data_IF_241272611403
#
_entry.id   IF_241272611403
#
_cell.length_a   1.000
_cell.length_b   1.000
_cell.length_c   1.000
_cell.angle_alpha   90.00
_cell.angle_beta   90.00
_cell.angle_gamma   90.00
#
_symmetry.space_group_name_H-M   'P 1'
#
loop_
_entity.id
_entity.type
_entity.pdbx_description
1 polymer ?
#
# COMPACT_ATOMS: atom_id res chain seq x y z
N UNK A 1 17.52 -10.07 10.96
CA UNK A 1 18.44 -9.21 10.76
C UNK A 1 17.59 -7.51 10.05
N UNK A 2 17.58 -6.73 10.99
CA UNK A 2 16.57 -5.30 10.95
C UNK A 2 16.76 -4.49 8.99
N UNK A 3 15.83 -4.95 8.73
CA UNK A 3 15.92 -3.78 7.28
C UNK A 3 15.78 -2.40 8.15
N UNK A 4 16.33 -2.08 7.76
CA UNK A 4 16.78 -0.06 7.63
C UNK A 4 16.31 0.06 6.39
N UNK A 5 14.95 0.64 6.38
CA UNK A 5 14.63 0.97 5.02
C UNK A 5 15.58 2.85 4.81
N UNK A 6 15.65 2.96 3.59
CA UNK A 6 16.60 4.22 3.34
C UNK A 6 15.17 4.66 2.85
N UNK A 7 14.12 5.24 3.47
CA UNK A 7 13.13 6.18 2.74
C UNK A 7 13.66 7.35 4.40
N UNK A 8 13.40 8.56 3.96
CA UNK A 8 13.59 9.40 4.99
C UNK A 8 11.85 9.42 5.49
N UNK A 9 12.11 9.51 6.75
CA UNK A 9 11.02 9.09 7.84
C UNK A 9 10.14 10.20 7.92
N UNK A 10 9.13 10.70 6.68
CA UNK A 10 8.29 11.49 6.83
C UNK A 10 7.68 12.21 7.70
N UNK A 11 7.86 10.67 8.30
CA UNK A 11 6.99 10.96 10.12
C UNK A 11 7.78 11.78 11.48
N UNK A 12 8.95 11.52 10.95
CA UNK A 12 9.97 12.45 11.26
C UNK A 12 10.04 14.01 11.40
N UNK A 13 10.40 13.81 10.06
CA UNK A 13 10.37 15.55 9.52
C UNK A 13 9.20 16.23 9.62
N UNK A 14 7.52 15.29 9.88
CA UNK A 14 6.28 16.17 10.32
C UNK A 14 6.24 16.55 11.45
N UNK A 15 7.19 15.21 12.39
CA UNK A 15 7.00 15.46 13.78
C UNK A 15 8.13 16.40 14.48
N UNK A 16 9.58 16.65 13.93
CA UNK A 16 10.27 17.80 13.55
C UNK A 16 9.89 19.51 13.66
N UNK A 17 9.07 19.47 13.34
CA UNK A 17 8.25 20.92 12.99
C UNK A 17 7.41 21.58 14.03
N UNK A 18 6.63 20.96 14.94
CA UNK A 18 6.08 20.86 15.87
C UNK A 18 6.27 21.64 17.32
N UNK A 19 7.84 21.09 17.47
CA UNK A 19 8.27 22.04 18.69
C UNK A 19 8.26 23.61 18.82
N UNK A 20 7.08 24.03 18.85
CA UNK A 20 6.96 25.39 18.95
C UNK A 20 5.37 25.75 19.25
N UNK A 21 4.68 25.05 20.23
CA UNK A 21 3.35 25.24 20.60
C UNK A 21 3.57 26.15 22.26
N UNK A 22 3.37 27.67 21.53
CA UNK A 22 3.52 28.02 22.64
C UNK A 22 2.11 27.58 23.72
N UNK A 23 2.74 28.27 24.98
CA UNK A 23 2.00 27.63 26.29
C UNK A 23 0.25 28.05 26.24
N UNK A 24 -0.39 29.17 25.22
CA UNK A 24 -1.31 29.44 25.04
C UNK A 24 -2.63 28.93 24.83
N UNK A 25 -2.48 27.81 24.22
CA UNK A 25 -4.02 26.77 24.45
C UNK A 25 -4.05 26.10 25.73
N UNK A 26 -3.35 25.82 26.45
CA UNK A 26 -3.54 24.51 28.02
C UNK A 26 -3.78 25.88 28.78
N UNK A 27 -3.99 27.58 28.56
CA UNK A 27 -4.17 28.46 29.95
C UNK A 27 -5.93 28.79 29.10
N UNK A 28 -6.62 28.59 27.96
CA UNK A 28 -7.64 28.62 28.04
C UNK A 28 -8.94 27.59 28.08
N UNK A 29 -8.24 25.94 28.33
CA UNK A 29 -8.78 24.93 29.27
C UNK A 29 -8.54 25.36 30.60
N UNK A 30 -7.81 25.92 31.54
CA UNK A 30 -8.08 26.03 32.88
C UNK A 30 -8.66 27.37 33.42
N UNK A 31 -9.12 28.27 32.50
CA UNK A 31 -9.77 29.51 33.29
C UNK A 31 -11.19 29.72 33.31
N UNK A 32 -11.73 28.71 33.06
CA UNK A 32 -13.25 28.22 33.15
C UNK A 32 -13.72 27.36 34.87
N UNK A 33 -12.76 27.60 35.81
CA UNK A 33 -13.58 26.79 36.73
C UNK A 33 -14.14 27.40 38.01
N UNK A 34 -15.14 28.39 37.88
CA UNK A 34 -15.59 29.05 38.82
C UNK A 34 -17.25 28.55 39.11
N UNK A 35 -17.72 27.17 39.68
CA UNK A 35 -19.00 27.37 40.23
C UNK A 35 -19.38 26.24 39.61
N UNK A 36 -20.59 25.65 40.97
CA UNK A 36 -20.90 23.55 40.53
C UNK A 36 -22.03 23.67 39.67
N UNK A 37 -22.76 24.47 38.73
CA UNK A 37 -23.57 24.75 37.75
C UNK A 37 -22.67 24.53 36.37
N UNK A 38 -21.59 25.04 36.50
CA UNK A 38 -20.52 25.89 35.14
C UNK A 38 -19.97 24.19 35.17
N UNK A 39 -19.59 23.84 36.51
CA UNK A 39 -18.55 22.39 36.10
C UNK A 39 -19.50 21.33 35.37
N UNK A 40 -20.85 21.14 35.94
CA UNK A 40 -21.51 20.23 35.50
C UNK A 40 -21.85 20.33 34.22
N UNK A 41 -22.33 21.93 33.31
CA UNK A 41 -22.57 22.21 32.04
C UNK A 41 -20.94 22.65 31.14
N UNK A 42 -20.13 22.75 31.87
CA UNK A 42 -18.62 22.63 31.40
C UNK A 42 -18.39 20.86 31.09
N UNK A 43 -18.82 19.94 31.49
CA UNK A 43 -18.11 18.87 31.74
C UNK A 43 -18.90 18.03 30.90
N UNK A 44 -20.23 18.62 30.26
CA UNK A 44 -21.02 18.33 29.16
C UNK A 44 -20.23 18.72 28.24
N UNK A 45 -19.92 20.34 27.82
CA UNK A 45 -19.65 20.59 27.12
C UNK A 45 -18.11 20.48 26.26
N UNK A 46 -17.42 20.27 27.26
CA UNK A 46 -16.14 19.27 27.40
C UNK A 46 -16.02 17.72 27.40
N UNK A 47 -17.05 16.88 27.27
CA UNK A 47 -17.46 15.58 26.68
C UNK A 47 -17.85 16.22 25.25
N UNK A 48 -18.62 16.86 25.19
CA UNK A 48 -19.06 16.87 23.24
C UNK A 48 -17.85 17.62 22.55
N UNK A 49 -16.95 18.24 23.02
CA UNK A 49 -16.30 18.46 22.71
C UNK A 49 -14.89 17.86 22.75
N UNK A 50 -14.55 16.72 23.37
CA UNK A 50 -13.37 15.67 23.40
C UNK A 50 -14.14 14.76 22.33
N UNK A 51 -15.27 14.47 22.24
CA UNK A 51 -15.84 13.69 21.45
C UNK A 51 -16.33 13.70 19.98
N UNK A 52 -15.84 15.21 19.67
CA UNK A 52 -16.32 15.39 18.05
C UNK A 52 -15.29 14.66 17.11
N UNK A 53 -13.59 15.01 17.54
CA UNK A 53 -12.97 14.58 16.87
C UNK A 53 -12.72 13.19 16.59
N UNK A 54 -13.07 11.98 17.92
CA UNK A 54 -13.48 10.34 17.06
C UNK A 54 -14.40 10.44 16.42
N UNK A 55 -15.53 11.40 16.34
CA UNK A 55 -16.28 11.12 15.72
C UNK A 55 -16.66 11.32 14.42
N UNK A 56 -15.79 12.14 13.86
CA UNK A 56 -14.77 12.66 12.86
C UNK A 56 -14.46 11.44 12.34
N UNK A 57 -13.29 11.01 12.71
CA UNK A 57 -12.85 9.63 12.42
C UNK A 57 -13.10 9.17 12.06
N UNK A 58 -14.22 8.39 12.61
CA UNK A 58 -14.97 7.27 12.92
C UNK A 58 -16.04 7.26 11.66
N UNK A 59 -16.33 8.21 10.68
CA UNK A 59 -17.24 8.27 9.54
C UNK A 59 -16.31 9.05 8.74
N UNK A 60 -14.56 9.78 8.44
CA UNK A 60 -13.69 9.90 8.19
C UNK A 60 -12.65 8.82 7.56
N UNK A 61 -12.69 7.86 8.05
CA UNK A 61 -11.64 6.61 7.75
C UNK A 61 -12.62 5.69 6.79
N UNK A 62 -13.65 4.95 7.60
CA UNK A 62 -14.27 4.40 6.37
C UNK A 62 -14.44 4.67 5.37
N UNK A 63 -15.19 6.27 4.99
CA UNK A 63 -15.11 6.55 3.90
C UNK A 63 -13.91 6.53 2.79
N UNK A 64 -12.70 7.11 3.32
CA UNK A 64 -11.54 7.15 3.03
C UNK A 64 -11.11 5.47 2.00
N UNK A 65 -11.13 4.36 3.17
CA UNK A 65 -10.80 3.43 2.62
C UNK A 65 -11.90 2.88 1.58
N UNK A 66 -13.37 2.97 2.18
CA UNK A 66 -14.19 2.73 0.35
C UNK A 66 -13.59 3.30 -0.66
N UNK A 67 -13.25 4.74 -1.18
CA UNK A 67 -12.80 5.18 -1.94
C UNK A 67 -11.26 4.49 -2.25
N UNK A 68 -10.55 4.19 -1.66
CA UNK A 68 -9.55 3.26 -2.03
C UNK A 68 -9.63 2.04 -2.23
N UNK A 69 -10.55 1.19 -1.92
CA UNK A 69 -11.09 0.02 -2.34
C UNK A 69 -11.74 0.22 -3.67
N UNK A 70 -12.75 1.19 -4.20
CA UNK A 70 -12.84 1.52 -5.40
C UNK A 70 -12.26 1.45 -6.60
N UNK A 71 -11.10 1.89 -5.95
CA UNK A 71 -9.86 3.04 -7.18
C UNK A 71 -8.69 1.40 -7.35
N UNK A 72 -8.31 0.75 -6.46
CA UNK A 72 -8.01 -0.27 -6.27
C UNK A 72 -8.72 -1.46 -7.45
N UNK A 73 -9.75 -1.54 -7.21
CA UNK A 73 -10.62 -2.87 -8.19
C UNK A 73 -11.24 -2.10 -9.97
N UNK A 74 -10.48 -0.51 -9.85
CA UNK A 74 -10.70 0.21 -10.96
C UNK A 74 -9.21 -0.07 -11.93
N UNK A 75 -8.26 -0.08 -11.11
CA UNK A 75 -6.92 -0.32 -11.26
C UNK A 75 -6.51 -1.65 -11.66
N UNK A 76 -6.86 -2.64 -10.76
CA UNK A 76 -6.95 -4.07 -10.77
C UNK A 76 -7.39 -4.28 -12.52
N UNK A 77 -9.00 -4.03 -13.13
CA UNK A 77 -9.68 -4.06 -13.76
C UNK A 77 -8.82 -3.74 -15.01
N UNK A 78 -7.98 -2.43 -14.72
CA UNK A 78 -7.21 -1.67 -16.26
C UNK A 78 -6.29 -2.99 -16.56
N UNK A 79 -5.36 -3.17 -15.16
CA UNK A 79 -4.27 -3.91 -15.62
C UNK A 79 -4.79 -5.93 -15.55
N UNK A 80 -5.56 -6.33 -15.71
CA UNK A 80 -6.38 -7.41 -16.18
C UNK A 80 -6.46 -7.21 -17.68
N UNK A 81 -6.85 -6.38 -18.32
CA UNK A 81 -7.03 -5.77 -19.60
C UNK A 81 -5.97 -5.30 -20.32
N UNK A 82 -5.29 -4.71 -19.81
CA UNK A 82 -3.98 -4.74 -19.97
C UNK A 82 -3.19 -5.92 -20.64
N UNK A 83 -2.87 -6.64 -19.53
CA UNK A 83 -2.58 -8.01 -19.63
C UNK A 83 -3.14 -8.45 -20.85
N UNK A 84 -4.20 -8.83 -20.60
CA UNK A 84 -5.02 -9.90 -21.79
C UNK A 84 -4.42 -9.78 -23.08
N UNK A 85 -4.19 -8.01 -23.48
CA UNK A 85 -3.81 -7.89 -24.98
C UNK A 85 -2.37 -7.86 -24.87
N UNK A 86 -1.80 -7.61 -23.98
CA UNK A 86 -0.47 -7.90 -24.31
C UNK A 86 0.19 -9.09 -24.21
N UNK A 87 -0.73 -10.23 -23.66
CA UNK A 87 -0.65 -11.59 -23.73
C UNK A 87 -1.11 -11.93 -25.24
N UNK A 88 -2.29 -12.11 -25.89
CA UNK A 88 -2.89 -11.94 -27.15
C UNK A 88 -1.27 -11.51 -27.79
N UNK A 89 -0.69 -10.23 -27.78
CA UNK A 89 0.05 -9.70 -28.82
C UNK A 89 1.49 -10.49 -28.57
N UNK A 90 1.42 -11.07 -27.23
CA UNK A 90 3.14 -11.61 -27.27
C UNK A 90 3.41 -12.98 -28.56
N UNK A 91 2.27 -13.65 -28.81
CA UNK A 91 2.16 -14.62 -30.31
C UNK A 91 2.00 -13.88 -31.51
N UNK A 92 2.00 -12.71 -31.72
CA UNK A 92 1.67 -11.51 -32.58
C UNK A 92 2.32 -11.13 -32.87
N UNK A 93 3.53 -10.73 -33.78
CA UNK A 93 4.29 -9.38 -34.00
C UNK A 93 3.64 -8.73 -34.94
N UNK A 94 2.08 -8.45 -35.78
CA UNK A 94 1.36 -7.31 -36.45
C UNK A 94 0.78 -7.03 -35.28
N UNK A 95 0.60 -7.66 -34.32
CA UNK A 95 -0.54 -6.97 -33.02
C UNK A 95 0.42 -5.91 -32.15
N UNK A 96 1.66 -6.60 -31.43
CA UNK A 96 2.48 -5.86 -31.22
C UNK A 96 3.18 -4.77 -31.80
N UNK A 97 3.22 -4.45 -33.44
CA UNK A 97 3.93 -3.30 -34.00
C UNK A 97 2.18 -2.29 -33.64
N UNK A 98 1.32 -2.86 -34.17
CA UNK A 98 0.14 -1.82 -33.67
C UNK A 98 -0.09 -1.55 -32.27
N UNK A 99 0.76 -2.08 -31.07
CA UNK A 99 0.60 -1.66 -30.02
C UNK A 99 1.71 -0.45 -29.50
N UNK A 100 2.65 -0.37 -30.31
CA UNK A 100 3.83 0.12 -29.87
C UNK A 100 2.97 1.93 -29.42
N UNK A 101 2.35 2.27 -30.56
CA UNK A 101 2.20 3.69 -30.22
C UNK A 101 1.63 3.91 -28.55
N UNK A 102 0.85 3.30 -27.94
CA UNK A 102 -0.31 3.05 -27.13
C UNK A 102 1.08 3.02 -25.77
N UNK A 103 2.21 2.19 -25.64
CA UNK A 103 2.94 2.49 -24.46
C UNK A 103 2.23 1.63 -23.27
N UNK A 104 1.57 0.15 -24.11
CA UNK A 104 0.68 -0.26 -22.87
C UNK A 104 1.27 -1.00 -22.28
N UNK A 105 2.96 -1.25 -22.46
CA UNK A 105 3.91 -2.22 -21.53
C UNK A 105 4.06 -1.02 -20.26
N UNK A 106 4.20 -0.05 -20.43
CA UNK A 106 4.61 1.38 -19.33
C UNK A 106 3.39 1.75 -19.11
N UNK A 107 1.82 1.93 -19.49
CA UNK A 107 0.94 1.50 -18.81
C UNK A 107 0.80 0.83 -17.90
N UNK A 108 0.87 -0.60 -18.37
CA UNK A 108 0.70 -1.69 -17.05
C UNK A 108 2.07 -1.65 -15.84
N UNK A 109 2.84 -0.88 -16.03
CA UNK A 109 3.98 -0.88 -15.08
C UNK A 109 3.44 0.21 -14.09
N UNK A 110 3.05 1.37 -14.60
CA UNK A 110 2.12 2.24 -14.25
C UNK A 110 0.89 2.08 -13.16
N UNK A 111 -0.18 1.35 -13.94
CA UNK A 111 -1.23 1.00 -12.86
C UNK A 111 -0.87 0.05 -11.73
N UNK A 112 0.29 -0.66 -12.43
CA UNK A 112 1.23 -1.98 -10.97
C UNK A 112 1.61 -1.47 -9.89
N UNK A 113 2.54 -0.14 -10.04
CA UNK A 113 2.57 0.39 -9.01
C UNK A 113 1.74 1.45 -8.21
N UNK A 114 0.72 2.19 -8.80
CA UNK A 114 -0.65 2.39 -8.54
C UNK A 114 -1.29 1.44 -7.58
N UNK A 115 -1.69 0.54 -8.15
CA UNK A 115 -2.03 -0.93 -7.19
C UNK A 115 -1.49 -0.77 -5.47
N UNK A 116 0.38 -0.88 -6.09
CA UNK A 116 0.82 -1.34 -4.51
C UNK A 116 1.00 -0.32 -3.99
N UNK A 117 0.90 1.34 -3.94
CA UNK A 117 1.06 2.45 -3.58
C UNK A 117 -0.08 2.81 -2.92
N UNK A 118 -1.73 2.17 -3.52
CA UNK A 118 -2.90 2.22 -2.64
C UNK A 118 -2.96 1.17 -1.94
N UNK A 119 -2.34 -0.08 -1.97
CA UNK A 119 -2.52 -0.78 -0.86
C UNK A 119 -1.53 -0.50 0.20
N UNK A 120 -0.54 0.43 -0.06
CA UNK A 120 0.73 0.53 1.95
C UNK A 120 -0.35 2.25 1.96
N UNK A 121 -1.26 2.28 1.39
CA UNK A 121 -1.95 3.89 1.89
C UNK A 121 -3.17 3.00 2.55
N UNK A 122 -3.87 2.34 2.07
CA UNK A 122 -4.94 1.51 2.46
C UNK A 122 -4.29 0.67 4.29
N UNK A 123 -3.31 -0.17 3.88
CA UNK A 123 -2.52 -0.42 5.31
C UNK A 123 -2.42 0.32 6.14
N UNK A 124 -1.74 1.71 6.09
CA UNK A 124 -1.50 2.73 7.32
C UNK A 124 -2.93 3.10 7.41
N UNK A 125 -4.26 3.16 6.37
CA UNK A 125 -5.23 3.94 6.83
C UNK A 125 -5.72 2.85 7.91
N UNK A 126 -5.21 1.46 7.51
CA UNK A 126 -6.11 0.47 8.57
C UNK A 126 -5.37 0.21 10.08
N UNK A 127 -4.46 0.84 9.99
CA UNK A 127 -3.32 0.94 10.98
C UNK A 127 -4.24 2.08 12.04
N UNK A 128 -4.05 3.38 11.38
CA UNK A 128 -4.27 4.58 12.02
C UNK A 128 -5.31 4.47 12.78
N UNK A 129 -6.54 3.52 11.92
CA UNK A 129 -8.19 2.99 12.45
C UNK A 129 -8.16 2.09 13.80
N UNK A 130 -7.18 1.97 13.74
CA UNK A 130 -6.97 0.62 15.04
C UNK A 130 -6.21 1.73 16.30
N UNK A 131 -5.78 2.25 15.49
CA UNK A 131 -4.85 3.52 17.03
C UNK A 131 -5.76 4.72 17.43
N UNK A 132 -6.96 5.12 16.60
CA UNK A 132 -7.91 5.77 16.99
C UNK A 132 -8.95 5.16 17.62
N UNK A 133 -9.23 3.45 17.75
CA UNK A 133 -10.32 3.11 18.42
C UNK A 133 -9.62 2.87 19.70
N UNK A 134 -8.19 2.39 19.64
CA UNK A 134 -7.93 2.31 21.20
C UNK A 134 -7.75 3.38 21.88
N UNK A 135 -7.55 4.86 21.13
CA UNK A 135 -7.62 6.08 21.58
C UNK A 135 -8.36 6.31 21.93
N UNK A 136 -10.12 6.23 21.30
CA UNK A 136 -11.70 6.58 21.84
C UNK A 136 -11.50 6.15 22.85
N UNK A 137 -11.24 4.24 23.32
CA UNK A 137 -11.54 3.55 24.20
C UNK A 137 -10.88 4.34 25.71
N UNK A 138 -9.57 4.60 25.29
CA UNK A 138 -8.97 5.24 26.19
C UNK A 138 -9.28 6.88 26.55
N UNK A 139 -9.70 7.69 26.25
CA UNK A 139 -10.32 8.43 25.76
C UNK A 139 -11.92 8.96 26.90
N UNK A 140 -12.29 7.71 26.42
CA UNK A 140 -13.71 7.14 26.76
C UNK A 140 -13.33 6.74 28.83
N UNK A 141 -12.40 5.76 28.84
CA UNK A 141 -12.35 5.33 30.10
C UNK A 141 -11.98 6.67 31.07
N UNK A 142 -10.87 7.35 30.83
CA UNK A 142 -11.25 8.74 31.77
C UNK A 142 -11.63 9.79 31.51
N UNK A 143 -12.38 10.18 31.00
CA UNK A 143 -14.18 10.86 30.89
C UNK A 143 -14.73 10.21 32.17
N UNK A 144 -15.05 9.04 31.99
CA UNK A 144 -15.52 8.34 33.22
C UNK A 144 -14.80 8.17 34.64
N UNK A 145 -13.84 8.07 34.63
CA UNK A 145 -12.66 8.07 35.63
C UNK A 145 -12.86 9.89 36.26
N UNK A 146 -13.15 10.64 35.26
CA UNK A 146 -12.43 11.99 35.96
C UNK A 146 -14.38 12.25 36.32
N UNK A 147 -15.42 11.71 35.90
CA UNK A 147 -16.54 12.11 36.22
C UNK A 147 -17.08 11.56 37.54
N UNK A 148 -16.12 10.05 37.63
CA UNK A 148 -16.47 9.62 39.18
C UNK A 148 -15.80 10.59 39.92
N UNK A 149 -14.39 11.19 39.85
CA UNK A 149 -13.35 11.82 40.84
C UNK A 149 -14.44 13.04 41.52
N UNK A 150 -15.04 13.56 40.35
CA UNK A 150 -15.63 15.36 40.60
C UNK A 150 -17.01 14.81 41.11
N UNK A 151 -18.06 13.59 40.38
CA UNK A 151 -19.17 13.51 41.25
C UNK A 151 -19.82 13.73 42.47
N UNK A 152 -20.54 14.44 42.86
CA UNK A 152 -21.27 14.82 44.49
C UNK A 152 -20.08 14.95 45.34
N UNK A 153 -18.89 15.87 44.87
CA UNK A 153 -17.79 16.63 45.89
C UNK A 153 -18.41 18.27 45.52
N UNK A 154 -18.51 19.00 46.41
CA UNK A 154 -18.31 20.66 46.89
C UNK A 154 -16.83 21.18 46.09
N UNK A 155 -15.95 20.24 46.25
CA UNK A 155 -14.58 20.82 45.72
C UNK A 155 -13.63 19.50 45.80
N UNK A 156 -12.77 20.01 44.94
CA UNK A 156 -11.63 18.27 44.54
C UNK A 156 -10.43 18.86 44.33
N UNK A 157 -9.57 18.55 45.18
CA UNK A 157 -8.03 18.57 45.23
C UNK A 157 -7.72 19.13 43.99
N UNK A 158 -6.87 19.51 43.12
CA UNK A 158 -5.88 19.92 42.03
C UNK A 158 -5.43 18.69 41.43
N UNK A 159 -4.40 17.55 42.68
CA UNK A 159 -3.79 16.79 42.49
C UNK A 159 -4.22 15.66 41.91
N UNK A 160 -5.74 15.51 42.40
CA UNK A 160 -6.34 14.32 42.06
C UNK A 160 -7.18 14.56 40.00
N UNK A 161 -7.11 15.86 40.33
CA UNK A 161 -7.88 16.38 38.84
C UNK A 161 -6.84 16.55 37.18
N UNK A 162 -5.54 16.95 37.78
CA UNK A 162 -4.35 17.42 36.45
C UNK A 162 -4.21 16.09 36.12
N UNK A 163 -3.70 15.34 36.75
CA UNK A 163 -3.52 14.21 35.80
C UNK A 163 -4.54 13.42 35.10
N UNK A 164 -5.71 13.61 35.28
CA UNK A 164 -6.65 13.03 34.49
C UNK A 164 -7.09 14.14 32.94
N UNK A 165 -6.95 15.50 33.43
CA UNK A 165 -6.91 16.31 32.35
C UNK A 165 -5.73 16.51 31.49
N UNK A 166 -4.73 16.21 31.94
CA UNK A 166 -3.20 15.78 31.38
C UNK A 166 -3.51 14.42 30.56
N UNK A 167 -3.75 13.37 30.99
CA UNK A 167 -3.96 12.17 29.89
C UNK A 167 -5.17 12.07 29.00
N UNK A 168 -6.55 13.41 28.84
CA UNK A 168 -7.32 13.77 27.87
C UNK A 168 -6.96 14.57 27.25
N UNK A 169 -6.10 15.50 27.38
CA UNK A 169 -5.53 16.35 26.59
C UNK A 169 -4.68 15.71 25.63
N UNK A 170 -4.07 14.80 26.38
CA UNK A 170 -2.59 13.73 24.90
C UNK A 170 -3.65 13.45 24.22
N UNK A 171 -4.35 12.24 25.02
CA UNK A 171 -5.36 11.77 23.81
C UNK A 171 -6.44 12.32 23.11
N UNK A 172 -6.64 13.51 23.29
CA UNK A 172 -7.43 14.06 22.35
C UNK A 172 -6.58 15.12 21.32
N UNK A 173 -5.31 15.42 21.80
CA UNK A 173 -4.17 15.86 20.57
C UNK A 173 -3.58 14.92 19.89
N UNK A 174 -3.24 13.43 20.43
CA UNK A 174 -2.91 12.45 19.05
C UNK A 174 -3.86 12.20 18.65
N UNK A 175 -5.54 11.76 18.45
CA UNK A 175 -6.64 12.14 17.85
C UNK A 175 -6.58 13.08 16.76
N UNK A 176 -6.41 14.24 17.18
CA UNK A 176 -6.04 15.67 16.32
C UNK A 176 -4.83 15.08 15.14
N UNK A 177 -4.10 15.02 15.39
CA UNK A 177 -3.01 14.33 14.72
C UNK A 177 -3.69 13.04 13.38
N UNK A 178 -3.93 12.53 13.90
CA UNK A 178 -4.88 11.60 13.45
C UNK A 178 -5.69 11.76 12.05
N UNK A 179 -6.32 13.05 12.43
CA UNK A 179 -7.34 13.66 11.30
C UNK A 179 -6.57 14.35 10.83
N UNK A 180 -5.14 14.81 10.85
CA UNK A 180 -4.41 15.28 10.17
C UNK A 180 -3.82 14.33 8.96
N UNK A 181 -3.67 13.37 9.41
CA UNK A 181 -2.58 12.09 8.43
C UNK A 181 -4.23 11.89 7.70
N UNK A 182 -5.10 11.50 7.79
CA UNK A 182 -6.38 11.02 7.05
C UNK A 182 -6.40 11.47 6.13
N UNK A 183 -6.57 13.31 6.43
CA UNK A 183 -6.55 14.31 5.61
C UNK A 183 -5.61 14.32 4.52
N UNK A 184 -4.11 14.11 4.78
CA UNK A 184 -3.53 14.49 4.05
C UNK A 184 -3.36 12.99 3.14
N UNK A 185 -3.63 12.05 3.79
CA UNK A 185 -3.57 10.58 2.80
C UNK A 185 -4.81 10.58 1.72
N UNK A 186 -5.78 11.48 1.91
CA UNK A 186 -7.18 11.04 1.17
C UNK A 186 -6.84 12.64 0.12
N UNK A 187 -5.66 13.41 0.04
CA UNK A 187 -5.74 14.83 -0.88
C UNK A 187 -4.53 13.87 -1.64
N UNK A 188 -3.81 13.04 -0.98
CA UNK A 188 -2.50 12.23 -2.16
C UNK A 188 -3.20 11.71 -3.25
N UNK A 189 -4.54 10.93 -2.73
CA UNK A 189 -4.96 10.39 -3.69
C UNK A 189 -5.47 11.18 -4.81
N UNK A 190 -6.36 12.40 -4.75
CA UNK A 190 -6.78 13.39 -5.61
C UNK A 190 -5.54 14.07 -6.77
N UNK A 191 -4.71 14.48 -5.89
CA UNK A 191 -2.94 14.74 -6.98
C UNK A 191 -3.21 13.41 -7.72
N UNK A 192 -2.82 12.81 -7.36
CA UNK A 192 -2.48 10.86 -8.32
C UNK A 192 -3.57 11.02 -8.94
N UNK A 193 -4.33 10.79 -9.02
CA UNK A 193 -5.57 10.31 -10.12
C UNK A 193 -5.82 11.18 -11.50
N UNK A 194 -5.20 12.46 -11.44
CA UNK A 194 -4.90 12.77 -13.21
C UNK A 194 -3.89 11.99 -13.97
N UNK A 195 -2.85 11.60 -13.11
CA UNK A 195 -1.97 10.87 -14.18
C UNK A 195 -2.18 9.65 -14.63
N UNK A 196 -3.10 8.89 -13.67
CA UNK A 196 -4.03 8.26 -14.60
C UNK A 196 -4.16 7.80 -15.47
N UNK A 197 -5.33 8.82 -15.29
CA UNK A 197 -6.21 9.59 -16.60
C UNK A 197 -5.90 9.93 -18.04
N UNK A 198 -4.48 9.75 -17.89
CA UNK A 198 -3.63 10.72 -19.15
C UNK A 198 -3.77 9.37 -20.04
N UNK A 199 -3.25 8.07 -19.56
CA UNK A 199 -3.39 7.08 -20.51
C UNK A 199 -4.73 6.74 -21.32
N UNK A 200 -5.52 7.03 -20.86
CA UNK A 200 -7.39 6.86 -21.52
C UNK A 200 -7.30 7.66 -22.59
N UNK A 201 -6.49 8.78 -22.62
CA UNK A 201 -6.82 9.89 -24.03
C UNK A 201 -5.31 9.27 -24.81
N UNK A 202 -4.58 8.18 -24.56
CA UNK A 202 -3.66 7.58 -25.78
C UNK A 202 -4.33 6.30 -25.98
N UNK A 203 -4.96 5.51 -25.15
CA UNK A 203 -5.31 4.51 -25.18
C UNK A 203 -7.22 3.77 -25.20
N UNK A 204 -8.08 4.48 -25.67
CA UNK A 204 -9.59 5.62 -25.02
C UNK A 204 -9.92 3.61 -24.91
N UNK A 205 -10.90 3.70 -24.51
CA UNK A 205 -12.10 2.19 -24.22
C UNK A 205 -12.54 1.76 -25.43
N UNK A 206 -12.58 2.67 -26.57
CA UNK A 206 -12.84 1.60 -27.68
C UNK A 206 -12.14 1.24 -28.31
N UNK A 207 -10.64 1.81 -28.60
CA UNK A 207 -9.27 1.05 -28.98
C UNK A 207 -9.36 0.04 -27.85
N UNK A 208 -9.28 -0.19 -26.91
CA UNK A 208 -9.14 -1.31 -25.92
C UNK A 208 -9.64 -2.61 -26.22
N UNK A 209 -11.51 -1.93 -26.74
CA UNK A 209 -12.06 -3.32 -26.50
C UNK A 209 -12.15 -3.84 -28.33
N UNK A 210 -11.70 -3.08 -28.99
CA UNK A 210 -11.22 -3.86 -30.35
C UNK A 210 -9.87 -4.67 -30.24
N UNK A 211 -9.17 -4.29 -29.68
CA UNK A 211 -7.88 -5.31 -28.91
C UNK A 211 -8.34 -6.53 -28.47
N UNK A 212 -9.07 -6.14 -27.37
CA UNK A 212 -9.68 -7.40 -26.43
C UNK A 212 -10.34 -8.22 -26.96
N UNK A 213 -10.81 -7.85 -27.85
CA UNK A 213 -12.15 -8.96 -28.72
C UNK A 213 -11.52 -10.55 -29.03
N UNK A 214 -12.13 -11.55 -28.84
CA UNK A 214 -11.49 -12.32 -28.67
C UNK A 214 -10.91 -12.96 -27.62
N UNK A 215 -10.58 -12.20 -26.89
CA UNK A 215 -9.79 -12.25 -25.72
C UNK A 215 -10.34 -12.42 -24.64
N UNK A 216 -9.78 -13.70 -23.38
CA UNK A 216 -10.25 -13.45 -21.85
C UNK A 216 -9.72 -12.71 -21.15
N UNK A 217 -10.45 -11.58 -20.32
CA UNK A 217 -9.49 -11.08 -19.53
C UNK A 217 -9.92 -11.49 -18.16
N UNK A 218 -8.52 -12.30 -17.88
CA UNK A 218 -8.39 -13.15 -16.50
C UNK A 218 -7.85 -12.20 -15.41
N UNK A 219 -8.41 -12.38 -14.30
CA UNK A 219 -7.73 -11.90 -12.94
C UNK A 219 -6.00 -12.95 -12.72
N UNK A 220 -5.62 -12.14 -12.33
CA UNK A 220 -3.99 -12.29 -11.66
C UNK A 220 -4.56 -14.27 -10.62
N UNK A 221 -5.45 -14.21 -9.64
CA UNK A 221 -6.23 -15.55 -9.05
C UNK A 221 -5.98 -16.65 -10.26
N UNK A 222 -6.84 -16.27 -11.54
CA UNK A 222 -7.30 -17.32 -12.49
C UNK A 222 -6.06 -17.73 -13.40
N UNK A 223 -5.08 -16.31 -13.35
CA UNK A 223 -3.48 -16.67 -14.45
C UNK A 223 -2.58 -17.66 -13.33
N UNK A 224 -3.01 -17.45 -12.13
CA UNK A 224 -2.16 -18.30 -10.99
C UNK A 224 -2.47 -19.67 -10.92
N UNK A 225 -3.67 -20.06 -11.28
CA UNK A 225 -4.67 -21.23 -11.19
C UNK A 225 -4.12 -22.11 -12.26
N UNK A 226 -4.02 -21.64 -13.45
CA UNK A 226 -3.62 -22.35 -14.98
C UNK A 226 -2.89 -23.34 -14.59
N UNK A 227 -1.85 -23.37 -14.32
CA UNK A 227 -0.78 -24.34 -14.59
C UNK A 227 -0.36 -24.85 -12.65
N UNK A 228 -1.38 -25.00 -11.83
CA UNK A 228 -1.40 -25.16 -10.73
C UNK A 228 -1.00 -26.67 -9.72
N UNK A 229 -1.19 -27.32 -11.11
CA UNK A 229 -1.08 -28.92 -10.88
C UNK A 229 0.17 -29.52 -11.46
N UNK A 230 1.31 -28.43 -12.33
CA UNK A 230 2.25 -28.33 -12.96
C UNK A 230 3.62 -27.92 -12.26
N UNK A 231 3.49 -28.64 -10.91
CA UNK A 231 4.73 -28.39 -10.37
C UNK A 231 6.36 -28.96 -10.69
N UNK A 232 7.16 -28.02 -10.53
CA UNK A 232 8.93 -28.62 -10.72
C UNK A 232 8.93 -30.12 -9.99
N UNK A 233 9.97 -30.68 -10.85
CA UNK A 233 10.65 -31.72 -10.09
C UNK A 233 11.79 -31.49 -9.80
N UNK A 234 12.21 -31.44 -8.42
CA UNK A 234 13.48 -30.96 -7.70
C UNK A 234 14.54 -32.35 -8.47
N UNK A 235 14.39 -33.43 -8.05
CA UNK A 235 15.00 -34.18 -9.28
C UNK A 235 15.81 -33.54 -10.42
N UNK A 236 15.55 -33.12 -11.58
CA UNK A 236 15.57 -32.63 -12.50
C UNK A 236 17.21 -31.78 -12.52
N UNK A 237 16.67 -30.98 -11.61
CA UNK A 237 17.84 -29.84 -11.27
C UNK A 237 18.23 -29.68 -9.73
N UNK A 238 19.14 -31.18 -9.49
CA UNK A 238 19.80 -30.99 -7.97
C UNK A 238 20.70 -30.28 -7.93
N UNK A 239 20.97 -29.08 -8.07
CA UNK A 239 22.26 -28.32 -7.57
C UNK A 239 21.41 -27.11 -7.38
N UNK A 240 20.47 -26.92 -7.35
CA UNK A 240 19.09 -25.81 -7.45
C UNK A 240 18.47 -26.01 -6.08
N UNK A 241 18.05 -25.09 -5.52
CA UNK A 241 17.18 -25.45 -4.19
C UNK A 241 15.74 -24.62 -4.51
N UNK A 242 14.70 -25.62 -4.47
CA UNK A 242 13.21 -25.63 -4.87
C UNK A 242 12.63 -25.39 -3.47
N UNK A 243 12.29 -24.65 -3.04
CA UNK A 243 11.15 -24.62 -2.20
C UNK A 243 9.36 -24.69 -2.60
N UNK A 244 8.84 -25.43 -1.25
CA UNK A 244 7.57 -25.66 -1.75
C UNK A 244 6.82 -25.58 -0.13
N UNK A 245 5.31 -25.01 -0.67
CA UNK A 245 4.12 -24.63 0.47
C UNK A 245 4.15 -25.60 2.00
N UNK A 246 4.36 -27.12 1.76
CA UNK A 246 4.42 -28.04 2.55
C UNK A 246 5.97 -28.21 3.15
N UNK A 247 6.56 -28.16 2.79
CA UNK A 247 8.31 -28.71 3.47
C UNK A 247 8.65 -27.59 3.46
N UNK A 248 8.32 -25.98 3.35
CA UNK A 248 8.98 -24.75 3.88
C UNK A 248 8.66 -24.02 5.23
N UNK A 249 9.02 -23.87 6.35
CA UNK A 249 8.83 -23.26 7.45
C UNK A 249 8.54 -21.64 7.07
N UNK A 250 7.32 -21.01 7.37
CA UNK A 250 7.49 -19.51 6.90
C UNK A 250 7.19 -19.31 5.30
N UNK A 251 6.92 -20.44 4.55
CA UNK A 251 6.93 -19.75 3.46
C UNK A 251 6.35 -18.83 2.47
N UNK A 252 5.14 -18.32 3.30
CA UNK A 252 3.74 -17.19 3.20
C UNK A 252 5.19 -16.06 3.22
N UNK A 253 5.94 -15.35 4.08
CA UNK A 253 6.98 -14.63 4.69
C UNK A 253 8.24 -14.62 3.68
N UNK A 254 8.33 -15.74 2.53
CA UNK A 254 9.50 -15.25 1.87
C UNK A 254 9.55 -13.83 1.09
N UNK A 255 11.01 -13.81 0.78
CA UNK A 255 10.89 -12.21 -0.14
C UNK A 255 10.64 -12.43 -0.94
N UNK A 256 9.91 -12.84 -1.69
CA UNK A 256 9.82 -13.07 -3.22
C UNK A 256 10.13 -11.88 -3.79
N UNK A 257 11.27 -11.97 -4.90
CA UNK A 257 12.25 -11.06 -5.89
C UNK A 257 10.77 -10.60 -7.04
N UNK A 258 11.13 -9.57 -7.26
CA UNK A 258 10.15 -8.49 -8.41
C UNK A 258 8.59 -8.86 -8.27
N UNK A 259 8.41 -8.85 -6.30
CA UNK A 259 6.97 -8.62 -5.98
C UNK A 259 6.30 -10.11 -6.42
N UNK A 260 6.56 -11.09 -6.81
CA UNK A 260 6.17 -12.06 -7.07
C UNK A 260 5.57 -12.55 -8.61
N UNK A 261 6.16 -11.67 -9.34
CA UNK A 261 5.91 -11.85 -10.62
C UNK A 261 6.61 -12.53 -11.28
N UNK A 262 6.70 -13.06 -12.86
CA UNK A 262 7.85 -14.12 -13.25
C UNK A 262 8.47 -13.95 -13.94
N UNK A 263 10.22 -13.93 -13.30
CA UNK A 263 10.97 -13.22 -13.51
C UNK A 263 11.45 -13.83 -14.93
N UNK A 264 11.03 -15.25 -15.59
CA UNK A 264 11.60 -15.40 -16.58
C UNK A 264 10.58 -14.66 -17.85
N UNK A 265 9.75 -14.49 -17.36
CA UNK A 265 8.22 -13.81 -18.62
C UNK A 265 8.70 -12.66 -18.44
N UNK A 266 8.82 -12.00 -17.78
CA UNK A 266 9.58 -10.43 -18.03
C UNK A 266 10.52 -10.44 -18.84
N UNK A 267 11.45 -11.35 -18.43
CA UNK A 267 13.48 -11.39 -19.01
C UNK A 267 13.13 -11.73 -20.87
N UNK A 268 12.10 -12.64 -20.79
CA UNK A 268 11.88 -13.42 -22.28
C UNK A 268 10.89 -13.10 -23.53
N UNK A 269 10.09 -12.54 -22.58
CA UNK A 269 8.36 -11.98 -23.06
C UNK A 269 8.78 -10.03 -23.48
N UNK A 270 9.68 -10.01 -23.33
CA UNK A 270 10.14 -8.27 -23.95
C UNK A 270 8.86 -7.59 -23.25
N UNK A 271 9.66 -7.51 -21.52
CA UNK A 271 8.98 -7.10 -20.13
C UNK A 271 7.55 -7.08 -20.08
N UNK A 272 6.72 -8.44 -20.45
CA UNK A 272 5.42 -8.72 -19.88
C UNK A 272 5.92 -9.11 -18.73
N UNK A 273 4.65 -8.46 -17.55
CA UNK A 273 4.08 -8.78 -16.29
C UNK A 273 3.22 -10.01 -16.15
N UNK A 274 3.27 -11.26 -15.62
CA UNK A 274 2.42 -12.29 -15.01
C UNK A 274 2.67 -12.71 -13.97
N UNK A 275 2.09 -13.09 -13.15
CA UNK A 275 1.94 -13.15 -12.06
C UNK A 275 2.52 -14.51 -11.58
N UNK A 276 3.46 -14.48 -11.14
CA UNK A 276 4.28 -16.05 -10.48
C UNK A 276 3.63 -16.67 -9.77
N UNK A 277 3.31 -18.10 -9.96
CA UNK A 277 2.68 -18.74 -8.54
C UNK A 277 3.91 -19.76 -7.83
N UNK A 278 3.41 -19.38 -6.39
CA UNK A 278 4.35 -20.13 -5.78
C UNK A 278 4.24 -21.75 -5.53
N UNK A 279 3.17 -22.13 -5.93
CA UNK A 279 2.75 -23.52 -6.15
C UNK A 279 3.43 -24.21 -7.25
N UNK A 280 3.97 -23.78 -7.96
CA UNK A 280 4.62 -24.60 -8.99
C UNK A 280 6.22 -24.78 -8.38
N UNK A 281 6.31 -23.84 -7.48
CA UNK A 281 8.10 -24.46 -6.51
C UNK A 281 8.17 -22.64 -6.90
N UNK A 282 9.43 -22.47 -5.83
CA UNK A 282 9.70 -21.37 -5.61
C UNK A 282 11.61 -21.32 -5.94
N UNK A 283 12.44 -20.86 -6.17
CA UNK A 283 13.71 -21.03 -6.74
C UNK A 283 14.12 -20.52 -5.73
N UNK A 284 15.21 -20.54 -4.74
CA UNK A 284 15.91 -20.01 -4.48
C UNK A 284 17.45 -19.72 -4.90
N UNK A 285 18.07 -19.03 -5.70
CA UNK A 285 19.39 -18.61 -6.10
C UNK A 285 20.04 -17.14 -5.60
N UNK A 286 21.00 -17.94 -5.47
CA UNK A 286 21.87 -16.61 -4.47
C UNK A 286 21.37 -15.48 -3.13
N UNK A 287 20.71 -16.53 -2.78
CA UNK A 287 19.89 -16.09 -1.22
C UNK A 287 18.29 -14.71 -1.81
N UNK A 288 18.27 -15.17 -3.06
CA UNK A 288 16.96 -14.38 -3.41
C UNK A 288 15.94 -15.47 -3.98
N UNK A 289 14.56 -15.23 -3.81
CA UNK A 289 13.47 -15.95 -3.93
C UNK A 289 12.86 -15.65 -5.18
N UNK A 290 12.81 -16.43 -6.28
CA UNK A 290 11.46 -16.40 -7.72
C UNK A 290 10.65 -17.20 -7.91
N UNK A 291 9.63 -16.64 -8.45
CA UNK A 291 8.54 -17.26 -8.98
C UNK A 291 8.07 -17.30 -9.87
N UNK A 292 7.40 -18.28 -10.86
CA UNK A 292 7.57 -18.28 -12.06
C UNK A 292 5.70 -18.68 -12.80
N UNK A 293 4.94 -18.18 -13.99
CA UNK A 293 3.74 -18.64 -13.96
C UNK A 293 3.32 -19.81 -14.69
N UNK A 294 4.29 -20.82 -15.01
CA UNK A 294 4.41 -22.15 -15.43
C UNK A 294 5.84 -22.89 -15.37
N UNK A 295 5.25 -23.84 -15.43
CA UNK A 295 6.73 -25.05 -15.29
C UNK A 295 7.72 -24.89 -16.35
N UNK A 296 7.49 -24.45 -17.33
CA UNK A 296 8.36 -24.55 -18.44
C UNK A 296 9.33 -23.24 -18.37
N UNK A 297 8.41 -22.13 -17.61
CA UNK A 297 9.13 -20.47 -17.27
C UNK A 297 10.35 -21.29 -16.25
N UNK A 298 9.66 -21.84 -15.20
CA UNK A 298 10.71 -22.11 -14.16
C UNK A 298 11.90 -22.92 -14.52
N UNK A 299 12.04 -24.05 -15.55
CA UNK A 299 12.36 -24.49 -16.22
C UNK A 299 13.70 -23.72 -17.00
N UNK A 300 13.47 -23.18 -18.07
CA UNK A 300 13.54 -22.01 -18.75
C UNK A 300 14.90 -21.74 -17.45
N UNK A 301 13.94 -20.49 -17.41
CA UNK A 301 14.75 -19.94 -15.85
C UNK A 301 16.17 -20.44 -15.12
N UNK A 302 16.05 -21.77 -14.61
CA UNK A 302 16.41 -22.48 -13.70
C UNK A 302 17.99 -23.16 -14.96
N UNK A 303 18.10 -23.27 -16.04
CA UNK A 303 19.25 -23.50 -16.65
C UNK A 303 19.92 -22.69 -16.98
N UNK A 304 19.73 -21.31 -16.59
CA UNK A 304 20.78 -20.08 -16.49
C UNK A 304 20.05 -18.99 -15.77
N UNK A 305 20.10 -18.88 -14.43
CA UNK A 305 19.14 -17.79 -13.70
C UNK A 305 19.87 -16.58 -13.93
N UNK A 306 21.50 -16.68 -14.21
CA UNK A 306 21.76 -15.49 -13.96
C UNK A 306 21.73 -14.79 -15.43
N UNK A 307 21.71 -15.36 -16.21
CA UNK A 307 21.43 -14.70 -17.68
C UNK A 307 20.13 -13.54 -17.84
N UNK A 308 18.93 -14.71 -17.00
CA UNK A 308 17.85 -14.13 -16.79
C UNK A 308 18.03 -12.65 -15.67
N UNK A 309 18.42 -13.13 -14.42
CA UNK A 309 18.50 -11.83 -13.72
C UNK A 309 19.49 -10.46 -14.38
N UNK A 310 20.04 -11.09 -15.29
CA UNK A 310 21.00 -10.05 -15.54
C UNK A 310 20.12 -9.16 -17.12
N UNK A 311 19.23 -9.77 -17.87
CA UNK A 311 18.12 -9.08 -18.71
C UNK A 311 17.29 -8.62 -17.72
N UNK A 312 16.58 -9.11 -16.91
CA UNK A 312 15.56 -8.12 -15.76
C UNK A 312 15.89 -7.40 -15.24
N UNK A 313 17.58 -6.90 -15.06
CA UNK A 313 18.47 -5.62 -14.56
C UNK A 313 18.39 -4.60 -15.80
N UNK A 314 18.68 -5.29 -16.82
CA UNK A 314 19.11 -4.36 -18.08
C UNK A 314 17.77 -3.38 -18.73
N UNK A 315 16.70 -4.60 -18.58
CA UNK A 315 14.89 -4.20 -19.09
C UNK A 315 14.84 -3.20 -18.01
N UNK A 316 14.84 -3.18 -16.74
CA UNK A 316 14.60 -2.27 -15.69
C UNK A 316 15.22 -0.94 -15.71
N UNK A 317 16.70 -1.38 -15.91
CA UNK A 317 17.59 -0.04 -16.14
C UNK A 317 16.42 0.74 -17.69
N UNK A 318 16.31 0.57 -18.50
CA UNK A 318 15.83 1.50 -19.66
C UNK A 318 14.44 1.73 -19.56
N UNK A 319 13.64 0.96 -18.28
CA UNK A 319 13.00 1.77 -18.14
C UNK A 319 13.05 2.95 -16.74
N UNK A 320 14.43 2.84 -16.27
CA UNK A 320 14.29 3.75 -15.05
C UNK A 320 15.57 5.08 -15.54
N UNK A 321 15.67 5.33 -16.43
CA UNK A 321 16.83 6.15 -16.92
C UNK A 321 16.30 8.04 -16.76
N UNK A 322 15.83 8.06 -15.46
CA UNK A 322 15.71 9.05 -15.16
C UNK A 322 15.84 9.32 -13.51
N UNK A 323 16.23 7.81 -12.39
CA UNK A 323 16.99 7.86 -11.15
C UNK A 323 17.88 6.69 -10.82
N UNK A 324 18.70 6.79 -10.77
CA UNK A 324 20.04 6.33 -9.83
C UNK A 324 20.01 5.07 -9.56
N UNK A 325 20.59 4.44 -10.34
CA UNK A 325 21.07 2.76 -10.30
C UNK A 325 21.43 1.71 -8.90
N UNK A 326 20.98 1.87 -7.72
CA UNK A 326 21.63 1.07 -6.77
C UNK A 326 20.10 0.14 -6.07
N UNK A 327 19.33 0.01 -6.39
CA UNK A 327 18.19 -1.26 -6.25
C UNK A 327 17.21 -1.80 -7.25
N UNK A 328 17.75 -2.74 -7.86
CA UNK A 328 16.90 -3.22 -8.70
C UNK A 328 16.19 -4.26 -8.24
N UNK A 329 15.95 -4.66 -7.64
CA UNK A 329 14.65 -5.37 -6.25
C UNK A 329 13.24 -4.57 -5.96
N UNK A 330 14.07 -2.79 -5.70
CA UNK A 330 12.90 -2.12 -5.33
C UNK A 330 12.33 -1.35 -6.34
N UNK A 331 13.46 -1.27 -7.44
CA UNK A 331 13.02 -0.68 -8.26
C UNK A 331 12.34 -1.49 -10.06
N UNK A 332 11.89 -2.75 -9.78
CA UNK A 332 11.30 -3.26 -10.38
C UNK A 332 9.99 -2.58 -10.40
N UNK A 333 9.36 -1.44 -9.67
CA UNK A 333 7.83 -0.99 -9.41
C UNK A 333 8.39 0.89 -9.02
N UNK A 334 9.77 1.35 -9.30
CA UNK A 334 9.56 2.33 -9.10
C UNK A 334 10.01 3.49 -10.20
N UNK A 335 10.10 3.08 -11.29
CA UNK A 335 10.71 4.16 -11.98
C UNK A 335 9.01 4.30 -13.12
N UNK A 336 8.44 5.20 -13.25
CA UNK A 336 7.27 5.76 -13.52
C UNK A 336 6.50 7.03 -13.16
N UNK A 337 7.07 7.63 -12.17
CA UNK A 337 6.32 8.91 -11.90
C UNK A 337 7.22 10.09 -13.15
N UNK A 338 8.13 10.04 -13.49
CA UNK A 338 8.82 10.76 -14.86
C UNK A 338 8.36 10.87 -16.12
N UNK A 339 7.15 10.65 -16.65
CA UNK A 339 6.51 10.10 -17.64
C UNK A 339 5.08 10.55 -18.23
N UNK A 340 4.65 11.41 -17.02
CA UNK A 340 3.72 12.34 -16.89
C UNK A 340 3.59 13.69 -16.83
N UNK A 341 5.76 14.23 -16.64
CA UNK A 341 5.39 15.56 -17.08
C UNK A 341 5.99 16.18 -18.48
#
# INVERSE_FOLDING_TARGET
MEFRSCVPDWSAMARSRLTATSPSRVQVILLCFFSLIVFSLLYDCLFILLQTVPAVLHVAIPATMQHIDYQLETARSQVYRYTAILEKAANDPHMRAELQPYMLKEALYNIRQYEVFLQIILSDIITGAQEVEMMTKQLGAHLEQLKMTIKSKTAVPTSQVFPIFIALSTLWTSLQDETIVVGVLSNLFTHIQPFLGAHELYFPERAMQRHLNGATVKTDVCRMKEHMEDRVNVADFRKLEWLFPETTANFDKLLIQYRGFCAYTFAATDGLLLPGNPAIGILKYKEKYYTFNSKDAAYSFAENPEHYIDIVREKAKKNTDLLGSSCCDEKLVLSTVSFCM
#
